data_IF_268921261082
#
_entry.id   IF_268921261082
#
_cell.length_a   1.000
_cell.length_b   1.000
_cell.length_c   1.000
_cell.angle_alpha   90.00
_cell.angle_beta   90.00
_cell.angle_gamma   90.00
#
_symmetry.space_group_name_H-M   'P 1'
#
loop_
_entity.id
_entity.type
_entity.pdbx_description
1 polymer ?
#
# COMPACT_ATOMS: atom_id res chain seq x y z
N UNK A 1 -33.38 22.76 29.80
CA UNK A 1 -33.18 23.10 28.42
C UNK A 1 -31.50 22.92 27.71
N UNK A 2 -30.76 23.63 28.25
CA UNK A 2 -29.94 23.92 28.26
C UNK A 2 -28.73 22.27 27.86
N UNK A 3 -28.55 21.72 28.96
CA UNK A 3 -27.68 20.70 29.33
C UNK A 3 -28.69 19.62 27.75
N UNK A 4 -29.84 19.18 27.25
CA UNK A 4 -30.50 18.43 26.42
C UNK A 4 -29.90 18.82 25.01
N UNK A 5 -29.65 20.19 25.06
CA UNK A 5 -29.12 20.76 23.46
C UNK A 5 -27.44 20.67 23.42
N UNK A 6 -27.08 20.52 24.36
CA UNK A 6 -25.08 20.32 24.46
C UNK A 6 -25.34 18.89 24.58
N UNK A 7 -25.76 17.58 25.10
CA UNK A 7 -26.00 16.16 24.89
C UNK A 7 -25.99 15.94 23.54
N UNK A 8 -27.16 16.24 22.61
CA UNK A 8 -27.63 16.39 21.34
C UNK A 8 -26.40 16.58 20.15
N UNK A 9 -26.23 17.89 20.84
CA UNK A 9 -24.93 18.48 20.02
C UNK A 9 -23.16 17.29 20.12
N UNK A 10 -23.35 16.98 21.12
CA UNK A 10 -22.34 15.75 21.34
C UNK A 10 -22.54 14.78 20.38
N UNK A 11 -23.59 14.36 21.10
CA UNK A 11 -24.23 13.14 20.16
C UNK A 11 -23.76 13.21 18.46
N UNK A 12 -24.08 14.23 18.59
CA UNK A 12 -24.47 14.73 16.60
C UNK A 12 -22.76 14.14 15.99
N UNK A 13 -22.09 14.82 17.13
CA UNK A 13 -20.35 15.13 17.04
C UNK A 13 -19.41 14.11 17.11
N UNK A 14 -20.42 13.41 18.05
CA UNK A 14 -19.95 11.82 18.43
C UNK A 14 -20.04 10.96 16.92
N UNK A 15 -21.42 11.24 16.58
CA UNK A 15 -21.57 10.30 14.96
C UNK A 15 -21.06 10.33 13.91
N UNK A 16 -21.03 12.00 13.82
CA UNK A 16 -19.98 12.40 12.69
C UNK A 16 -18.35 12.20 12.56
N UNK A 17 -17.73 12.15 13.50
CA UNK A 17 -16.52 11.92 13.77
C UNK A 17 -16.66 10.18 13.41
N UNK A 18 -17.47 9.68 13.86
CA UNK A 18 -17.59 7.91 13.28
C UNK A 18 -17.45 8.03 11.78
N UNK A 19 -18.54 8.39 11.38
CA UNK A 19 -19.11 8.45 10.39
C UNK A 19 -17.84 8.41 9.19
N UNK A 20 -16.85 9.78 9.56
CA UNK A 20 -15.41 9.98 8.71
C UNK A 20 -14.48 9.09 9.03
N UNK A 21 -14.69 8.37 10.69
CA UNK A 21 -13.34 7.25 10.67
C UNK A 21 -13.75 6.14 9.53
N UNK A 22 -15.02 5.79 9.53
CA UNK A 22 -16.03 5.08 8.34
C UNK A 22 -15.37 5.07 7.26
N UNK A 23 -15.64 5.81 6.85
CA UNK A 23 -15.92 6.16 5.43
C UNK A 23 -13.79 6.17 5.00
N UNK A 24 -13.20 7.01 5.93
CA UNK A 24 -11.80 6.49 5.74
C UNK A 24 -11.35 5.34 6.03
N UNK A 25 -11.76 4.21 6.92
CA UNK A 25 -11.39 2.81 7.01
C UNK A 25 -11.86 2.30 5.23
N UNK A 26 -13.32 2.35 4.81
CA UNK A 26 -13.59 1.72 3.42
C UNK A 26 -11.89 2.40 2.38
N UNK A 27 -11.76 3.56 2.16
CA UNK A 27 -11.45 4.21 1.14
C UNK A 27 -9.93 3.69 1.30
N UNK A 28 -9.52 3.13 2.47
CA UNK A 28 -8.19 2.26 2.85
C UNK A 28 -8.32 1.26 2.61
N UNK A 29 -9.17 0.19 2.52
CA UNK A 29 -9.17 -0.71 2.42
C UNK A 29 -9.34 -0.93 0.38
N UNK A 30 -9.84 0.00 0.04
CA UNK A 30 -10.11 0.10 -1.85
C UNK A 30 -8.14 0.60 -1.60
N UNK A 31 -7.86 1.73 -1.09
CA UNK A 31 -5.80 2.11 -1.85
C UNK A 31 -5.41 0.40 -1.66
N UNK A 32 -5.67 -0.10 -0.76
CA UNK A 32 -4.75 -1.00 -0.31
C UNK A 32 -5.00 -2.16 -1.34
N UNK A 33 -6.36 -2.77 -1.91
CA UNK A 33 -6.70 -3.47 -3.04
C UNK A 33 -6.24 -2.97 -3.77
N UNK A 34 -6.07 -1.61 -4.38
CA UNK A 34 -5.67 -1.01 -5.53
C UNK A 34 -3.95 -1.17 -5.78
N UNK A 35 -3.39 -1.10 -4.50
CA UNK A 35 -2.04 -0.89 -4.31
C UNK A 35 -1.42 -2.72 -4.78
N UNK A 36 -2.14 -3.52 -3.93
CA UNK A 36 -2.19 -5.27 -4.34
C UNK A 36 -2.11 -5.69 -5.86
N UNK A 37 -3.23 -5.32 -6.33
CA UNK A 37 -3.68 -5.67 -7.47
C UNK A 37 -2.59 -5.06 -8.57
N UNK A 38 -2.14 -3.66 -8.15
CA UNK A 38 -1.11 -2.54 -9.15
C UNK A 38 0.54 -3.71 -9.11
N UNK A 39 0.87 -3.92 -7.84
CA UNK A 39 2.10 -4.85 -7.63
C UNK A 39 1.88 -6.01 -8.29
N UNK A 40 0.78 -7.22 -7.98
CA UNK A 40 0.75 -8.24 -8.86
C UNK A 40 0.69 -7.83 -10.34
N UNK A 41 0.39 -6.99 -10.74
CA UNK A 41 0.20 -7.09 -12.55
C UNK A 41 1.81 -6.88 -12.85
N UNK A 42 2.35 -5.64 -12.24
CA UNK A 42 3.70 -5.58 -12.40
C UNK A 42 4.75 -6.74 -11.71
N UNK A 43 4.47 -7.55 -10.81
CA UNK A 43 5.28 -8.49 -11.19
C UNK A 43 4.94 -9.65 -11.95
N UNK A 44 3.85 -9.61 -12.54
CA UNK A 44 3.55 -10.96 -13.23
C UNK A 44 4.46 -10.94 -14.69
N UNK A 45 3.80 -9.35 -15.24
CA UNK A 45 4.55 -8.84 -16.29
C UNK A 45 6.44 -8.80 -16.21
N UNK A 46 6.84 -8.51 -15.16
CA UNK A 46 8.16 -8.88 -14.88
C UNK A 46 9.02 -10.53 -14.71
N UNK A 47 7.98 -10.72 -14.38
CA UNK A 47 8.29 -12.56 -14.03
C UNK A 47 8.14 -13.29 -15.56
N UNK A 48 6.54 -13.13 -16.49
CA UNK A 48 6.85 -12.97 -17.49
C UNK A 48 7.92 -12.74 -18.73
N UNK A 49 8.33 -11.73 -18.46
CA UNK A 49 9.56 -11.24 -19.23
C UNK A 49 10.54 -11.82 -19.14
N UNK A 50 10.97 -11.87 -18.13
CA UNK A 50 12.16 -13.00 -17.35
C UNK A 50 11.94 -14.17 -17.96
N UNK A 51 11.38 -15.23 -18.12
CA UNK A 51 11.12 -16.31 -18.64
C UNK A 51 10.70 -16.87 -19.88
N UNK A 52 10.43 -15.60 -20.86
CA UNK A 52 9.92 -15.73 -22.47
C UNK A 52 10.48 -14.52 -22.97
N UNK A 53 11.81 -14.16 -22.71
CA UNK A 53 12.19 -12.93 -23.55
C UNK A 53 11.79 -12.62 -25.44
N UNK A 54 12.12 -13.85 -25.63
CA UNK A 54 12.08 -13.66 -27.25
C UNK A 54 10.47 -13.73 -27.80
N UNK A 55 9.76 -13.76 -26.73
CA UNK A 55 8.12 -13.86 -27.57
C UNK A 55 7.40 -12.96 -27.39
N UNK A 56 7.49 -11.57 -27.02
CA UNK A 56 6.93 -10.42 -26.55
C UNK A 56 7.87 -9.18 -26.95
N UNK A 57 7.51 -8.37 -27.75
CA UNK A 57 8.53 -6.72 -27.80
C UNK A 57 8.74 -5.72 -26.80
N UNK A 58 10.18 -5.33 -26.69
CA UNK A 58 10.66 -4.73 -24.90
C UNK A 58 9.13 -3.65 -25.63
N UNK A 59 8.75 -3.32 -26.56
CA UNK A 59 7.61 -2.14 -26.88
C UNK A 59 6.48 -2.31 -26.35
N UNK A 60 5.94 -3.65 -26.66
CA UNK A 60 4.46 -3.89 -26.08
C UNK A 60 4.30 -4.04 -24.71
N UNK A 61 6.05 -4.82 -23.78
CA UNK A 61 5.13 -4.74 -22.50
C UNK A 61 5.37 -2.97 -21.49
N UNK A 62 6.91 -2.48 -21.71
CA UNK A 62 6.85 -0.80 -21.87
C UNK A 62 5.57 -0.35 -21.78
N UNK A 63 4.72 -0.37 -23.16
CA UNK A 63 3.68 -0.19 -23.14
C UNK A 63 2.38 0.05 -22.11
N UNK A 64 2.37 -1.54 -22.06
CA UNK A 64 1.38 -2.06 -21.23
C UNK A 64 1.71 -1.77 -19.52
N UNK A 65 2.83 -1.67 -19.55
CA UNK A 65 3.22 -1.28 -17.97
C UNK A 65 3.05 0.03 -17.77
N UNK A 66 3.59 1.21 -19.06
CA UNK A 66 3.13 2.41 -18.62
C UNK A 66 1.46 2.10 -18.50
N UNK A 67 0.65 2.34 -19.84
CA UNK A 67 -0.91 2.15 -19.32
C UNK A 67 -1.40 2.06 -18.51
N UNK A 68 -1.29 0.60 -17.65
CA UNK A 68 -1.39 0.27 -16.24
C UNK A 68 -0.81 0.84 -15.19
N UNK A 69 0.26 1.53 -15.29
CA UNK A 69 0.89 2.70 -14.65
C UNK A 69 -0.01 3.68 -14.18
N UNK A 70 -0.56 4.73 -15.50
CA UNK A 70 -1.19 6.02 -15.50
C UNK A 70 -2.37 5.29 -14.92
N UNK A 71 -3.35 4.27 -15.33
CA UNK A 71 -4.73 3.97 -14.70
C UNK A 71 -4.57 4.20 -13.28
N UNK A 72 -3.71 3.16 -12.94
CA UNK A 72 -3.70 2.55 -11.21
C UNK A 72 -2.75 4.29 -10.76
N UNK A 73 -2.41 5.05 -10.99
CA UNK A 73 -1.63 6.07 -10.46
C UNK A 73 -2.55 6.87 -10.32
N UNK A 74 -3.59 7.41 -11.15
CA UNK A 74 -4.75 8.44 -11.49
C UNK A 74 -5.61 7.79 -10.75
N UNK A 75 -6.00 6.76 -10.24
CA UNK A 75 -7.01 5.92 -9.36
C UNK A 75 -6.52 6.34 -7.56
N UNK A 76 -4.89 5.83 -7.58
CA UNK A 76 -4.31 6.06 -6.64
C UNK A 76 -4.45 7.78 -6.00
N UNK A 77 -4.31 8.42 -7.18
CA UNK A 77 -4.86 9.94 -6.57
C UNK A 77 -5.50 10.37 -5.85
N UNK A 78 -6.70 9.94 -6.98
CA UNK A 78 -8.25 10.19 -6.14
C UNK A 78 -8.60 9.49 -5.50
N UNK A 79 -8.09 8.18 -4.86
CA UNK A 79 -8.39 7.83 -3.32
C UNK A 79 -7.70 8.44 -2.22
N UNK A 80 -6.17 8.82 -2.51
CA UNK A 80 -5.10 9.79 -1.39
C UNK A 80 -6.23 11.26 -1.33
N UNK A 81 -6.42 11.90 -2.74
CA UNK A 81 -7.66 12.76 -2.42
C UNK A 81 -8.60 12.51 -1.47
N UNK A 82 -9.38 11.86 -1.34
CA UNK A 82 -10.26 11.33 -0.76
C UNK A 82 -9.80 11.09 0.83
N UNK A 83 -8.38 10.49 1.35
CA UNK A 83 -8.07 10.32 2.53
C UNK A 83 -8.03 11.64 2.95
N UNK A 84 -6.80 12.05 2.32
CA UNK A 84 -6.44 13.74 2.48
C UNK A 84 -8.17 14.57 2.81
N UNK A 85 -8.94 14.16 2.11
CA UNK A 85 -10.36 15.21 2.72
C UNK A 85 -11.43 14.71 3.94
N UNK A 86 -10.85 13.58 4.27
CA UNK A 86 -11.37 12.68 5.62
C UNK A 86 -10.78 13.19 6.81
N UNK A 87 -9.24 13.21 6.29
CA UNK A 87 -8.20 12.95 7.43
C UNK A 87 -8.53 14.67 8.08
N UNK A 88 -8.70 15.88 6.99
CA UNK A 88 -8.95 17.35 7.57
C UNK A 88 -9.73 17.10 8.58
N UNK A 89 -11.16 15.98 9.03
CA UNK A 89 -12.04 16.28 9.42
C UNK A 89 -11.59 15.79 11.27
N UNK A 90 -10.64 15.27 11.10
CA UNK A 90 -10.34 14.35 12.47
C UNK A 90 -9.41 15.08 13.09
N UNK A 91 -9.31 14.68 14.76
CA UNK A 91 -8.34 15.38 15.28
C UNK A 91 -7.31 14.86 15.39
N UNK A 92 -6.63 15.95 15.46
CA UNK A 92 -4.94 15.91 15.47
C UNK A 92 -4.23 13.92 15.70
N UNK A 93 -4.82 13.72 16.90
CA UNK A 93 -4.59 12.18 17.47
C UNK A 93 -5.44 10.99 16.48
N UNK A 94 -6.57 11.07 16.39
CA UNK A 94 -6.73 10.53 15.40
C UNK A 94 -6.29 10.08 14.27
N UNK A 95 -6.04 11.70 13.41
CA UNK A 95 -5.23 11.41 11.99
C UNK A 95 -3.63 10.41 12.19
N UNK A 96 -3.23 10.35 13.13
CA UNK A 96 -1.83 9.48 13.60
C UNK A 96 -2.05 8.42 13.82
N UNK A 97 -3.35 8.67 15.16
CA UNK A 97 -3.66 6.65 15.07
C UNK A 97 -3.97 5.97 13.88
N UNK A 98 -4.82 6.85 13.07
CA UNK A 98 -5.26 6.23 11.20
C UNK A 98 -4.11 6.00 10.80
N UNK A 99 -3.25 6.95 10.22
CA UNK A 99 -1.91 6.73 9.79
C UNK A 99 -1.12 5.73 9.91
N UNK A 100 -0.77 5.54 11.61
CA UNK A 100 -0.30 4.37 12.06
C UNK A 100 -1.08 3.15 11.56
N UNK A 101 -2.45 2.93 11.70
CA UNK A 101 -3.16 1.92 11.32
C UNK A 101 -2.48 1.24 9.88
N UNK A 102 -2.61 2.49 8.89
CA UNK A 102 -2.83 2.01 7.42
C UNK A 102 -1.61 2.30 7.36
N UNK A 103 -0.19 2.45 7.66
CA UNK A 103 0.76 2.13 7.84
C UNK A 103 1.59 0.57 7.85
N UNK A 104 0.82 -0.24 9.05
CA UNK A 104 0.81 -1.35 9.29
C UNK A 104 0.32 -2.31 8.65
N UNK A 105 -1.09 -2.18 7.89
CA UNK A 105 -1.59 -2.52 7.18
C UNK A 105 -0.88 -2.51 5.85
N UNK A 106 -0.52 -1.69 5.52
CA UNK A 106 0.64 -1.66 4.18
C UNK A 106 1.61 -2.51 3.83
N UNK A 107 2.23 -2.32 5.44
CA UNK A 107 3.56 -2.98 5.59
C UNK A 107 3.20 -4.31 5.72
N UNK A 108 2.30 -5.23 6.05
CA UNK A 108 2.03 -6.23 6.16
C UNK A 108 1.50 -7.26 4.93
N UNK A 109 0.51 -5.99 4.17
CA UNK A 109 0.19 -6.35 2.59
C UNK A 109 1.42 -6.74 1.98
N UNK A 110 2.52 -5.41 1.64
CA UNK A 110 3.59 -5.67 1.14
C UNK A 110 4.58 -7.07 1.45
N UNK A 111 4.48 -7.36 2.85
CA UNK A 111 5.44 -8.31 3.37
C UNK A 111 5.17 -9.86 2.16
N UNK A 112 3.56 -9.66 2.79
CA UNK A 112 3.05 -11.16 1.81
C UNK A 112 3.17 -11.16 0.39
N UNK A 113 2.57 -10.00 -0.26
CA UNK A 113 3.61 -10.09 -1.47
C UNK A 113 5.29 -10.01 -1.96
N UNK A 114 5.75 -9.83 -1.39
CA UNK A 114 7.20 -10.06 -1.18
C UNK A 114 7.50 -11.98 -1.33
N UNK A 115 6.67 -12.44 -0.19
CA UNK A 115 6.89 -14.05 -0.28
C UNK A 115 6.17 -14.41 -0.96
N UNK A 116 4.87 -14.18 -1.74
CA UNK A 116 4.37 -14.75 -2.85
C UNK A 116 5.30 -14.55 -4.01
N UNK A 117 5.95 -13.27 -4.33
CA UNK A 117 6.72 -13.15 -5.19
C UNK A 117 8.01 -13.66 -5.52
N UNK A 118 8.54 -14.60 -4.29
CA UNK A 118 9.64 -15.20 -4.36
C UNK A 118 9.04 -16.47 -4.53
N UNK A 119 8.29 -16.63 -3.93
CA UNK A 119 7.46 -18.08 -4.13
C UNK A 119 6.85 -18.17 -5.97
N UNK A 120 6.38 -17.67 -6.48
CA UNK A 120 5.84 -17.56 -7.81
C UNK A 120 7.39 -17.44 -8.58
N UNK A 121 8.33 -16.86 -8.27
CA UNK A 121 9.62 -17.12 -9.37
C UNK A 121 10.08 -18.42 -8.80
N UNK A 122 9.95 -19.10 -7.51
CA UNK A 122 10.40 -20.41 -7.47
C UNK A 122 9.88 -21.54 -8.27
N UNK A 123 8.85 -21.55 -8.12
CA UNK A 123 7.89 -22.32 -9.11
C UNK A 123 8.02 -22.42 -10.32
N UNK A 124 8.26 -21.20 -11.14
CA UNK A 124 8.73 -20.45 -12.60
C UNK A 124 9.92 -20.83 -12.92
N UNK A 125 11.19 -20.90 -11.85
CA UNK A 125 12.22 -21.81 -12.21
C UNK A 125 12.45 -23.34 -12.20
N UNK A 126 11.16 -24.20 -11.27
CA UNK A 126 10.85 -25.48 -11.73
C UNK A 126 10.38 -25.84 -12.74
N UNK A 127 9.48 -25.21 -13.48
CA UNK A 127 9.08 -25.17 -14.54
C UNK A 127 10.15 -25.22 -15.74
N UNK A 128 10.77 -24.01 -15.84
CA UNK A 128 11.60 -22.94 -16.82
C UNK A 128 12.83 -23.28 -16.33
N UNK A 129 13.78 -24.29 -16.30
CA UNK A 129 14.93 -23.78 -15.59
C UNK A 129 15.90 -22.88 -16.32
N UNK A 130 16.36 -21.93 -15.64
CA UNK A 130 17.57 -20.81 -15.94
C UNK A 130 18.62 -21.46 -15.37
N UNK A 131 19.95 -20.61 -15.89
CA UNK A 131 21.17 -20.95 -15.35
C UNK A 131 21.46 -20.21 -13.66
N UNK A 132 21.85 -21.20 -13.13
CA UNK A 132 21.86 -21.08 -11.88
C UNK A 132 22.52 -19.76 -10.92
N UNK A 133 23.59 -19.32 -11.93
CA UNK A 133 23.50 -17.68 -11.81
C UNK A 133 22.80 -17.03 -11.97
N UNK A 134 22.42 -16.80 -13.32
CA UNK A 134 21.35 -15.76 -13.75
C UNK A 134 20.06 -15.72 -12.01
N UNK A 135 19.68 -16.93 -11.80
CA UNK A 135 18.69 -17.18 -10.88
C UNK A 135 18.88 -16.58 -9.96
N UNK A 136 19.86 -16.77 -9.61
CA UNK A 136 20.47 -16.41 -8.27
C UNK A 136 20.60 -14.80 -7.80
N UNK A 137 21.38 -14.21 -9.45
CA UNK A 137 21.21 -12.56 -9.34
C UNK A 137 20.05 -12.28 -9.17
N UNK A 138 19.12 -12.93 -10.07
CA UNK A 138 17.34 -12.10 -10.34
C UNK A 138 16.85 -12.12 -8.42
N UNK A 139 17.19 -13.54 -7.71
CA UNK A 139 16.51 -13.12 -6.36
C UNK A 139 16.98 -12.50 -5.64
N UNK A 140 18.56 -12.16 -5.55
CA UNK A 140 19.18 -11.68 -5.16
C UNK A 140 18.98 -9.74 -5.02
N UNK A 141 18.48 -9.51 -6.66
CA UNK A 141 18.12 -8.24 -6.51
C UNK A 141 16.95 -7.77 -5.88
N UNK A 142 15.69 -8.42 -6.52
CA UNK A 142 14.36 -8.75 -5.64
C UNK A 142 14.47 -8.52 -4.44
N UNK A 143 14.94 -9.62 -3.61
CA UNK A 143 15.08 -9.06 -2.13
C UNK A 143 15.68 -7.99 -1.84
N UNK A 144 16.75 -7.65 -2.41
CA UNK A 144 17.68 -6.44 -1.69
C UNK A 144 16.40 -4.91 -2.18
N UNK A 145 15.80 -5.32 -3.30
CA UNK A 145 15.04 -4.25 -3.75
C UNK A 145 13.77 -4.15 -2.38
N UNK A 146 12.66 -5.56 -1.76
CA UNK A 146 11.73 -5.16 -0.84
C UNK A 146 12.62 -5.01 0.42
N UNK A 147 13.60 -5.21 0.92
CA UNK A 147 14.81 -4.76 2.30
C UNK A 147 14.58 -3.29 1.81
N UNK A 148 14.81 -2.82 1.12
CA UNK A 148 15.42 -1.27 0.97
C UNK A 148 13.87 -0.68 1.25
N UNK A 149 12.49 -1.33 0.54
CA UNK A 149 11.20 -0.43 0.39
C UNK A 149 10.71 -0.88 2.07
N UNK A 150 11.19 -2.10 2.75
CA UNK A 150 10.83 -2.44 3.98
C UNK A 150 11.55 -1.70 5.00
N UNK A 151 12.64 -1.07 4.89
CA UNK A 151 13.56 -0.46 5.68
C UNK A 151 12.67 0.87 5.82
N UNK A 152 12.11 1.63 4.63
CA UNK A 152 11.78 2.94 4.39
C UNK A 152 10.30 3.27 4.71
N UNK A 153 9.46 2.20 4.84
CA UNK A 153 8.04 1.56 5.69
C UNK A 153 8.38 1.75 7.30
N UNK A 154 9.59 1.36 7.63
CA UNK A 154 9.90 1.21 8.81
C UNK A 154 10.32 2.66 9.53
N UNK A 155 11.11 3.36 8.78
CA UNK A 155 11.46 5.25 9.03
C UNK A 155 9.98 5.69 9.05
N UNK A 156 9.20 5.17 8.05
CA UNK A 156 7.80 6.40 8.12
C UNK A 156 6.96 6.13 9.44
N UNK A 157 7.05 4.72 9.89
CA UNK A 157 6.01 4.32 10.49
C UNK A 157 6.69 4.61 12.00
N UNK A 158 8.10 4.75 12.40
CA UNK A 158 8.82 5.41 13.18
C UNK A 158 9.18 6.58 13.49
N UNK A 159 8.22 7.30 12.55
CA UNK A 159 8.23 8.87 12.23
C UNK A 159 6.57 9.42 13.07
N UNK A 160 6.29 8.66 12.40
CA UNK A 160 4.51 8.55 13.19
C UNK A 160 3.96 7.94 14.38
N UNK A 161 4.68 6.91 14.98
CA UNK A 161 4.28 6.60 16.06
C UNK A 161 5.23 7.60 17.27
N UNK A 162 6.71 8.45 16.89
CA UNK A 162 6.99 9.31 17.30
C UNK A 162 5.98 10.71 18.24
N UNK A 163 5.34 11.01 16.65
CA UNK A 163 3.99 12.22 16.65
C UNK A 163 3.12 12.06 17.42
N UNK A 164 2.28 10.34 17.42
CA UNK A 164 1.59 10.05 18.30
C UNK A 164 2.00 9.64 20.07
N UNK A 165 3.01 8.98 20.27
CA UNK A 165 3.73 9.55 21.74
C UNK A 165 3.33 10.71 22.09
N UNK A 166 3.68 11.49 21.20
CA UNK A 166 3.82 13.33 21.21
C UNK A 166 2.63 13.30 22.28
N UNK A 167 1.41 13.40 21.29
CA UNK A 167 -0.01 13.79 21.57
C UNK A 167 -0.55 12.95 22.59
N UNK A 168 0.01 11.70 22.71
CA UNK A 168 -0.79 11.25 23.61
C UNK A 168 -0.26 11.52 25.46
N UNK A 169 1.07 12.55 25.06
CA UNK A 169 1.33 12.61 26.61
C UNK A 169 1.02 14.24 26.66
N UNK A 170 0.37 14.94 25.88
CA UNK A 170 -0.78 16.08 25.89
C UNK A 170 -2.15 16.60 26.32
#
# INVERSE_FOLDING_TARGET
MLSFVVMSFLIFVIVMVNEHKAHLSVIQKMILAVVNGSITIILSIIVFYIFYPQNISLFLITAGILTVFVFLYGLLLFLFGFTHRELSYLSKYDKYKFLCKFTIEMFSSLTNHAFLTISAIVLYQIQHPKPTIDFIVMIGMITISVIVVMLLFLKTYSIIIKQLKKLENN
#
